data_IF_023919752402
#
_entry.id   IF_023919752402
#
_cell.length_a   1.000
_cell.length_b   1.000
_cell.length_c   1.000
_cell.angle_alpha   90.00
_cell.angle_beta   90.00
_cell.angle_gamma   90.00
#
_symmetry.space_group_name_H-M   'P 1'
#
loop_
_entity.id
_entity.type
_entity.pdbx_description
1 polymer ?
#
# COMPACT_ATOMS: atom_id res chain seq x y z
N UNK A 1 -16.26 -6.40 -11.54
CA UNK A 1 -18.03 -5.69 -11.78
C UNK A 1 -18.83 -6.26 -10.87
N UNK A 2 -20.01 -6.04 -10.72
CA UNK A 2 -21.25 -7.13 -9.93
C UNK A 2 -21.69 -8.04 -10.50
N UNK A 3 -21.78 -8.91 -9.89
CA UNK A 3 -22.27 -10.11 -10.49
C UNK A 3 -23.88 -10.57 -10.20
N UNK A 4 -24.85 -9.65 -9.20
CA UNK A 4 -26.00 -10.42 -9.40
C UNK A 4 -26.48 -9.22 -9.90
N UNK A 5 -28.29 -9.57 -10.17
CA UNK A 5 -29.01 -8.06 -10.77
C UNK A 5 -30.18 -8.50 -10.76
N UNK A 6 -30.90 -8.07 -10.11
CA UNK A 6 -32.44 -8.52 -9.37
C UNK A 6 -33.09 -7.28 -9.97
N UNK A 7 -34.38 -7.05 -10.41
CA UNK A 7 -35.38 -6.51 -10.60
C UNK A 7 -36.23 -5.93 -9.48
N UNK A 8 -36.38 -4.52 -8.93
CA UNK A 8 -36.99 -4.29 -7.81
C UNK A 8 -38.38 -3.29 -8.37
N UNK A 9 -39.57 -4.46 -7.62
CA UNK A 9 -40.98 -3.26 -7.51
C UNK A 9 -41.55 -3.48 -5.99
N UNK A 10 -42.09 -2.71 -5.75
CA UNK A 10 -42.49 -2.18 -4.60
C UNK A 10 -43.79 -2.97 -4.12
N UNK A 11 -44.41 -4.12 -4.66
CA UNK A 11 -45.18 -4.71 -4.46
C UNK A 11 -44.78 -6.46 -4.23
N UNK A 12 -43.43 -6.33 -4.94
CA UNK A 12 -42.52 -7.68 -4.61
C UNK A 12 -41.48 -7.48 -3.81
N UNK A 13 -41.60 -6.60 -2.78
CA UNK A 13 -39.83 -6.28 -1.79
C UNK A 13 -40.03 -6.97 -0.75
N UNK A 14 -41.07 -7.76 -0.36
CA UNK A 14 -40.44 -9.43 0.70
C UNK A 14 -39.82 -10.32 -0.21
N UNK A 15 -39.93 -10.57 -1.12
CA UNK A 15 -39.60 -11.34 -2.74
C UNK A 15 -38.08 -11.47 -2.21
N UNK A 16 -37.82 -10.28 -2.85
CA UNK A 16 -36.43 -8.99 -2.91
C UNK A 16 -35.80 -9.43 -1.58
N UNK A 17 -36.21 -9.10 -0.70
CA UNK A 17 -35.09 -8.55 0.18
C UNK A 17 -35.45 -10.34 1.16
N UNK A 18 -35.71 -11.36 0.57
CA UNK A 18 -35.47 -12.78 1.24
C UNK A 18 -34.13 -13.00 0.11
N UNK A 19 -34.54 -12.81 -1.24
CA UNK A 19 -33.45 -13.27 -2.18
C UNK A 19 -32.31 -12.92 -1.86
N UNK A 20 -31.83 -11.40 -1.70
CA UNK A 20 -30.62 -10.86 -1.03
C UNK A 20 -29.88 -11.64 -0.23
N UNK A 21 -28.64 -11.74 0.25
CA UNK A 21 -28.02 -12.50 1.14
C UNK A 21 -28.03 -10.88 2.34
N UNK A 22 -27.46 -11.45 3.99
CA UNK A 22 -27.21 -10.81 4.57
C UNK A 22 -25.94 -10.54 4.97
N UNK A 23 -24.83 -10.37 4.15
CA UNK A 23 -23.63 -10.20 4.11
C UNK A 23 -23.39 -8.82 3.18
N UNK A 24 -21.62 -8.31 4.08
CA UNK A 24 -21.09 -7.31 3.14
C UNK A 24 -21.40 -7.67 1.76
N UNK A 25 -21.01 -6.22 1.01
CA UNK A 25 -21.91 -6.34 -0.37
C UNK A 25 -21.28 -4.92 -1.17
N UNK A 26 -21.07 -4.76 -2.37
CA UNK A 26 -21.34 -3.67 -3.14
C UNK A 26 -22.35 -3.60 -3.96
N UNK A 27 -23.03 -2.57 -3.60
CA UNK A 27 -24.21 -2.06 -4.92
C UNK A 27 -24.46 -1.12 -5.25
N UNK A 28 -25.59 -1.34 -6.57
CA UNK A 28 -25.79 0.33 -7.24
C UNK A 28 -27.45 -0.16 -7.52
N UNK A 29 -28.37 0.66 -7.39
CA UNK A 29 -29.67 0.99 -7.79
C UNK A 29 -29.57 2.04 -8.66
N UNK A 30 -30.30 1.40 -9.40
CA UNK A 30 -30.99 2.19 -10.98
C UNK A 30 -32.32 2.21 -10.91
N UNK A 31 -32.55 3.72 -11.45
CA UNK A 31 -34.12 4.02 -11.67
C UNK A 31 -34.74 3.46 -12.95
N UNK A 32 -35.89 3.90 -13.34
CA UNK A 32 -36.60 3.81 -14.47
C UNK A 32 -35.98 4.72 -15.42
N UNK A 33 -35.29 5.79 -15.48
CA UNK A 33 -34.87 6.96 -15.97
C UNK A 33 -33.40 6.76 -16.44
N UNK A 34 -32.88 6.15 -17.43
CA UNK A 34 -31.45 5.59 -17.88
C UNK A 34 -30.37 6.87 -17.84
N UNK A 35 -30.79 8.37 -17.90
CA UNK A 35 -29.75 9.53 -17.65
C UNK A 35 -29.81 9.64 -16.15
N UNK A 36 -30.81 8.80 -15.10
CA UNK A 36 -30.68 9.35 -13.75
C UNK A 36 -29.27 8.90 -13.43
N UNK A 37 -28.62 9.74 -12.17
CA UNK A 37 -27.04 8.94 -11.94
C UNK A 37 -27.62 7.35 -10.64
N UNK A 38 -26.95 6.20 -10.84
CA UNK A 38 -27.31 5.53 -9.50
C UNK A 38 -26.62 5.89 -8.75
N UNK A 39 -27.15 5.59 -7.71
CA UNK A 39 -27.01 5.03 -6.50
C UNK A 39 -25.79 4.31 -6.27
N UNK A 40 -24.93 3.96 -5.59
CA UNK A 40 -23.54 3.02 -5.42
C UNK A 40 -22.93 3.33 -4.46
N UNK A 41 -23.13 2.30 -3.57
CA UNK A 41 -21.87 2.03 -1.76
C UNK A 41 -21.92 0.66 -1.68
N UNK A 42 -21.21 0.82 -0.43
CA UNK A 42 -21.09 -1.15 -0.38
C UNK A 42 -21.96 -0.48 1.34
N UNK A 43 -22.03 -1.84 2.09
CA UNK A 43 -22.51 -2.16 3.01
C UNK A 43 -22.12 -3.22 4.41
N UNK A 44 -21.68 -3.61 5.09
CA UNK A 44 -21.70 -4.83 6.01
C UNK A 44 -22.91 -5.64 6.00
N UNK A 45 -23.85 -4.82 5.52
CA UNK A 45 -25.31 -6.31 5.32
C UNK A 45 -26.09 -5.57 4.33
N UNK A 46 -26.26 -6.65 3.61
CA UNK A 46 -27.05 -5.98 2.25
C UNK A 46 -28.72 -6.09 1.92
N UNK A 47 -28.66 -7.09 2.66
CA UNK A 47 -30.65 -6.86 2.84
C UNK A 47 -30.98 -5.98 3.89
N UNK A 48 -30.61 -5.76 4.90
CA UNK A 48 -30.76 -4.55 6.35
C UNK A 48 -30.83 -3.67 5.44
N UNK A 49 -29.81 -2.98 4.39
CA UNK A 49 -29.35 -2.16 4.05
C UNK A 49 -30.49 -1.48 3.06
N UNK A 50 -30.86 -2.89 2.03
CA UNK A 50 -31.85 -2.98 0.62
C UNK A 50 -33.45 -2.27 1.78
N UNK A 51 -33.57 -2.59 2.93
CA UNK A 51 -34.69 -2.73 3.75
C UNK A 51 -35.19 -1.26 4.05
N UNK A 52 -33.84 -0.72 4.49
CA UNK A 52 -33.81 0.60 5.10
C UNK A 52 -33.84 1.75 3.76
N UNK A 53 -33.37 1.61 2.44
CA UNK A 53 -33.56 2.01 1.19
C UNK A 53 -34.87 1.93 0.68
N UNK A 54 -35.28 0.89 0.50
CA UNK A 54 -36.57 0.23 -0.27
C UNK A 54 -37.67 0.01 0.34
N UNK A 55 -37.50 -0.48 1.58
CA UNK A 55 -38.96 -0.47 2.19
C UNK A 55 -39.73 0.80 2.68
N UNK A 56 -41.36 -0.22 3.22
CA UNK A 56 -41.91 0.75 3.28
C UNK A 56 -41.75 1.77 3.75
N UNK A 57 -42.11 3.83 3.98
CA UNK A 57 -41.67 4.64 4.58
C UNK A 57 -42.73 4.77 5.71
N UNK A 58 -42.09 4.35 7.21
CA UNK A 58 -43.05 5.19 8.36
C UNK A 58 -43.69 6.59 8.05
N UNK A 59 -44.58 7.33 8.39
CA UNK A 59 -44.85 8.48 8.31
C UNK A 59 -44.07 9.24 9.20
N UNK A 60 -43.22 10.36 8.49
CA UNK A 60 -42.35 11.54 9.21
C UNK A 60 -40.46 10.87 9.52
N UNK A 61 -40.56 10.07 8.51
CA UNK A 61 -39.01 10.02 8.51
C UNK A 61 -38.28 10.93 7.72
N UNK A 62 -37.30 11.74 7.99
CA UNK A 62 -36.20 12.78 7.04
C UNK A 62 -34.99 11.53 6.64
N UNK A 63 -35.49 10.13 6.80
CA UNK A 63 -33.94 9.33 6.15
C UNK A 63 -34.44 9.01 4.41
N UNK A 64 -33.34 8.73 3.85
CA UNK A 64 -33.27 8.72 2.24
C UNK A 64 -34.08 7.32 2.28
N UNK A 65 -35.30 7.62 1.11
CA UNK A 65 -35.86 6.50 0.96
C UNK A 65 -35.52 6.35 -0.64
N UNK A 66 -35.70 5.57 -1.33
CA UNK A 66 -35.76 5.54 -3.08
C UNK A 66 -36.95 4.44 -3.32
N UNK A 67 -37.68 3.91 -2.87
CA UNK A 67 -38.44 2.95 -3.00
C UNK A 67 -38.87 2.78 -4.57
N UNK A 68 -39.93 3.97 -4.35
CA UNK A 68 -40.60 4.70 -5.63
C UNK A 68 -40.09 5.05 -7.13
N UNK A 69 -38.41 5.23 -7.19
CA UNK A 69 -37.52 5.38 -8.10
C UNK A 69 -36.77 4.34 -8.33
N UNK A 70 -36.47 3.10 -7.63
CA UNK A 70 -35.34 2.20 -7.96
C UNK A 70 -36.50 1.06 -8.87
N UNK A 71 -35.74 0.74 -9.95
CA UNK A 71 -36.00 -0.51 -10.84
C UNK A 71 -35.55 -1.91 -10.70
N UNK A 72 -34.07 -1.34 -10.64
CA UNK A 72 -33.10 -2.44 -10.97
C UNK A 72 -31.86 -2.37 -9.16
N UNK A 73 -31.62 -3.87 -8.90
CA UNK A 73 -30.68 -4.19 -8.13
C UNK A 73 -29.41 -4.46 -8.72
N UNK A 74 -28.39 -3.85 -8.76
CA UNK A 74 -27.04 -4.92 -8.80
C UNK A 74 -26.25 -5.03 -7.79
N UNK A 75 -25.39 -5.81 -7.20
CA UNK A 75 -24.95 -6.07 -6.39
C UNK A 75 -23.63 -6.99 -6.57
N UNK A 76 -22.57 -7.33 -5.69
CA UNK A 76 -21.68 -8.22 -5.38
C UNK A 76 -21.60 -8.95 -4.05
N UNK A 77 -21.53 -9.72 -3.57
CA UNK A 77 -21.09 -9.79 -2.35
C UNK A 77 -19.87 -9.69 -2.30
N UNK A 78 -18.96 -9.29 -0.99
CA UNK A 78 -17.66 -9.50 -0.42
C UNK A 78 -17.53 -9.82 0.82
N UNK A 79 -16.14 -10.70 0.93
CA UNK A 79 -15.58 -11.21 2.08
C UNK A 79 -14.75 -10.80 3.10
N UNK A 80 -14.32 -9.22 2.42
CA UNK A 80 -13.62 -8.14 3.63
C UNK A 80 -13.99 -6.82 2.93
N UNK A 81 -13.88 -5.90 3.86
CA UNK A 81 -13.81 -4.50 3.96
C UNK A 81 -12.67 -4.01 2.56
N UNK A 82 -11.58 -4.27 2.22
CA UNK A 82 -10.53 -4.57 1.65
C UNK A 82 -11.52 -4.38 0.20
N UNK A 83 -11.89 -5.82 0.15
CA UNK A 83 -12.14 -6.78 -1.08
C UNK A 83 -13.75 -5.63 -1.56
N UNK A 84 -14.14 -4.67 -0.43
CA UNK A 84 -15.65 -4.20 -0.59
C UNK A 84 -15.18 -2.63 -1.08
N UNK A 85 -13.63 -2.47 -0.66
CA UNK A 85 -13.54 -1.19 -0.64
C UNK A 85 -12.88 -0.92 -2.35
N UNK A 86 -12.18 -2.07 -2.64
CA UNK A 86 -11.55 -2.33 -3.99
C UNK A 86 -12.63 -2.63 -4.81
N UNK A 87 -13.67 -3.23 -4.91
CA UNK A 87 -14.87 -3.22 -5.82
C UNK A 87 -15.46 -1.83 -6.04
N UNK A 88 -15.95 -1.40 -4.74
CA UNK A 88 -16.30 0.26 -4.97
C UNK A 88 -15.84 1.11 -5.91
N UNK A 89 -14.46 1.04 -5.70
CA UNK A 89 -13.79 1.53 -6.23
C UNK A 89 -13.87 1.60 -7.66
N UNK A 90 -13.43 0.43 -8.08
CA UNK A 90 -13.79 -0.20 -9.54
C UNK A 90 -14.87 0.34 -10.49
N UNK A 91 -16.29 0.11 -9.72
CA UNK A 91 -17.48 0.07 -9.94
C UNK A 91 -17.83 2.01 -10.37
N UNK A 92 -17.57 2.38 -9.01
CA UNK A 92 -17.46 4.31 -8.99
C UNK A 92 -16.65 4.68 -10.20
N UNK A 93 -15.19 4.12 -10.35
CA UNK A 93 -14.48 4.65 -11.74
C UNK A 93 -15.63 4.20 -12.88
N UNK A 94 -15.94 3.26 -13.14
CA UNK A 94 -16.71 2.98 -14.16
C UNK A 94 -17.82 3.48 -14.59
N UNK A 95 -18.76 3.73 -13.39
CA UNK A 95 -19.56 4.42 -13.43
C UNK A 95 -19.36 6.26 -13.33
N UNK A 96 -18.58 6.81 -12.75
CA UNK A 96 -18.69 7.77 -12.55
C UNK A 96 -17.02 8.31 -13.06
N UNK A 97 -16.71 8.11 -13.75
CA UNK A 97 -15.31 8.47 -14.25
C UNK A 97 -14.64 9.78 -14.50
N UNK A 98 -15.68 10.59 -14.47
CA UNK A 98 -15.27 12.17 -14.00
C UNK A 98 -15.03 12.87 -12.19
N UNK A 99 -16.04 12.13 -11.53
CA UNK A 99 -16.82 12.10 -10.03
C UNK A 99 -15.85 11.21 -9.07
N UNK A 100 -15.34 9.97 -9.80
CA UNK A 100 -15.13 8.56 -8.69
C UNK A 100 -14.48 9.31 -7.59
N UNK A 101 -13.17 10.01 -7.93
CA UNK A 101 -12.04 10.30 -6.61
C UNK A 101 -12.91 10.93 -5.66
N UNK A 102 -13.26 12.21 -6.14
CA UNK A 102 -14.16 12.89 -4.83
C UNK A 102 -15.41 12.28 -4.50
N UNK A 103 -15.73 11.34 -4.82
CA UNK A 103 -17.28 10.63 -4.39
C UNK A 103 -15.76 9.25 -3.27
N UNK A 104 -15.01 8.93 -3.68
CA UNK A 104 -13.97 8.15 -2.61
C UNK A 104 -13.22 8.80 -1.75
N UNK A 105 -13.08 9.78 -1.92
CA UNK A 105 -12.49 11.01 -1.20
C UNK A 105 -10.80 10.55 -0.50
N UNK A 106 -10.18 10.24 -2.14
CA UNK A 106 -8.76 9.66 -1.74
C UNK A 106 -7.96 10.60 -1.30
N UNK A 107 -7.11 9.78 -0.22
CA UNK A 107 -5.96 10.15 0.14
C UNK A 107 -4.99 9.58 -0.26
N UNK A 108 -3.98 10.40 -1.24
CA UNK A 108 -2.72 9.87 -1.60
C UNK A 108 -1.53 9.30 -0.44
N UNK A 109 -0.94 8.26 -1.08
CA UNK A 109 0.15 8.28 0.14
C UNK A 109 1.49 8.83 -0.19
N UNK A 110 1.86 9.35 1.05
CA UNK A 110 3.44 9.80 0.70
C UNK A 110 4.30 8.99 0.38
N UNK A 111 5.07 9.48 -0.67
CA UNK A 111 6.08 8.71 -1.04
C UNK A 111 7.50 9.18 -0.62
N UNK A 112 8.55 9.19 -0.48
CA UNK A 112 9.85 9.47 -0.43
C UNK A 112 10.28 9.03 -2.19
N UNK A 113 10.66 10.93 -2.91
CA UNK A 113 10.96 10.63 -4.28
C UNK A 113 12.71 10.90 -4.43
N UNK A 114 13.39 9.79 -4.80
CA UNK A 114 14.34 10.38 -5.53
C UNK A 114 15.18 10.67 -6.67
N UNK A 115 15.10 12.08 -7.08
CA UNK A 115 15.40 13.21 -8.36
C UNK A 115 16.47 13.06 -8.74
N UNK A 116 16.57 11.75 -9.72
CA UNK A 116 17.65 10.98 -10.58
C UNK A 116 17.98 11.99 -11.70
N UNK A 117 16.79 12.44 -12.03
CA UNK A 117 16.83 13.55 -13.66
C UNK A 117 17.15 14.78 -13.18
N UNK A 118 17.97 15.22 -11.76
CA UNK A 118 18.41 16.66 -12.00
C UNK A 118 19.79 15.91 -11.73
N UNK A 119 20.99 17.06 -12.49
CA UNK A 119 22.03 17.20 -12.19
C UNK A 119 23.07 16.76 -11.17
N UNK A 120 22.17 16.88 -9.95
CA UNK A 120 22.36 16.80 -8.48
C UNK A 120 21.59 16.61 -7.85
N UNK A 121 21.09 15.33 -7.79
CA UNK A 121 20.14 14.28 -7.36
C UNK A 121 19.37 14.74 -5.97
N UNK A 122 18.32 14.74 -5.74
CA UNK A 122 18.16 15.37 -4.08
C UNK A 122 16.73 14.53 -3.56
N UNK A 123 16.19 14.07 -2.19
CA UNK A 123 15.27 13.51 -2.18
C UNK A 123 14.40 14.52 -2.00
N UNK A 124 12.77 14.32 -1.85
CA UNK A 124 11.71 14.89 -1.29
C UNK A 124 10.46 14.10 -0.95
N UNK A 125 9.09 14.58 -0.37
CA UNK A 125 8.07 13.91 -0.02
C UNK A 125 7.15 14.25 -1.36
N UNK A 126 6.29 13.71 -1.99
CA UNK A 126 5.39 13.95 -3.01
C UNK A 126 4.64 12.63 -2.70
N UNK A 127 3.07 13.14 -3.27
CA UNK A 127 1.68 12.41 -3.01
C UNK A 127 1.56 12.06 -4.84
N UNK A 128 2.75 12.53 -5.73
CA UNK A 128 2.47 12.33 -7.28
C UNK A 128 3.74 11.67 -7.66
N UNK A 129 2.78 10.67 -8.13
CA UNK A 129 4.14 9.61 -9.53
C UNK A 129 4.28 10.67 -10.66
N UNK A 130 5.39 10.17 -11.34
CA UNK A 130 5.50 10.46 -13.16
C UNK A 130 5.74 8.86 -13.41
N UNK A 131 6.54 8.97 -14.33
CA UNK A 131 6.80 7.72 -14.98
C UNK A 131 7.85 6.51 -14.46
N UNK A 132 6.68 5.72 -14.14
CA UNK A 132 7.85 4.46 -12.91
C UNK A 132 9.28 4.02 -14.07
N UNK A 133 10.17 4.24 -13.10
CA UNK A 133 11.52 3.74 -13.99
C UNK A 133 12.18 4.10 -15.53
N UNK A 134 12.29 5.89 -15.15
CA UNK A 134 13.09 5.95 -16.23
C UNK A 134 13.96 7.35 -15.75
N UNK A 135 13.71 8.24 -14.20
CA UNK A 135 14.48 8.62 -14.05
C UNK A 135 14.59 9.52 -12.82
N UNK A 136 13.18 8.86 -11.88
CA UNK A 136 13.17 9.00 -10.43
C UNK A 136 12.90 7.61 -9.65
N UNK A 137 13.20 7.66 -8.71
CA UNK A 137 13.29 6.32 -7.58
C UNK A 137 11.42 7.01 -6.62
N UNK A 138 10.91 6.06 -7.11
CA UNK A 138 10.13 6.44 -5.18
C UNK A 138 9.65 5.05 -4.28
N UNK A 139 9.59 5.43 -3.24
CA UNK A 139 9.55 4.41 -1.99
C UNK A 139 8.69 5.20 -1.03
N UNK A 140 7.86 3.78 -0.46
CA UNK A 140 6.92 4.15 0.26
C UNK A 140 5.70 2.51 -0.33
N UNK A 141 4.41 3.18 0.29
CA UNK A 141 4.04 4.11 1.09
C UNK A 141 3.93 4.03 2.38
N UNK A 142 3.68 5.38 2.94
CA UNK A 142 3.79 5.77 4.59
C UNK A 142 2.52 6.48 4.50
N UNK A 143 2.43 6.25 6.29
CA UNK A 143 1.28 6.27 6.63
C UNK A 143 0.65 7.73 6.43
N UNK A 144 1.78 8.21 6.86
CA UNK A 144 1.19 10.13 6.82
C UNK A 144 2.81 10.66 6.15
N UNK A 145 2.76 12.07 5.41
CA UNK A 145 3.59 12.84 5.10
C UNK A 145 4.51 12.82 5.99
N UNK A 146 4.33 13.34 7.90
CA UNK A 146 5.32 14.11 8.68
C UNK A 146 5.81 12.44 9.06
N UNK A 147 5.68 10.70 8.89
CA UNK A 147 6.49 10.03 8.96
C UNK A 147 7.07 9.89 8.26
N UNK A 148 6.75 10.58 6.55
CA UNK A 148 7.72 10.02 5.01
C UNK A 148 9.03 11.22 5.35
N UNK A 149 8.69 12.34 6.22
CA UNK A 149 9.35 13.47 6.44
C UNK A 149 10.59 12.58 6.99
N UNK A 150 9.93 12.42 8.66
CA UNK A 150 11.16 11.67 9.17
C UNK A 150 11.79 10.63 9.24
N UNK A 151 11.11 9.81 8.43
CA UNK A 151 12.36 9.01 8.03
C UNK A 151 13.09 9.11 6.79
N UNK A 152 12.79 10.31 6.00
CA UNK A 152 13.61 10.92 4.86
C UNK A 152 14.97 11.58 5.09
N UNK A 153 14.58 12.53 6.56
CA UNK A 153 15.41 13.35 7.24
C UNK A 153 16.26 12.49 8.05
N UNK A 154 16.15 11.60 8.95
CA UNK A 154 16.72 10.52 9.99
C UNK A 154 17.79 10.03 9.00
N UNK A 155 17.21 9.21 8.37
CA UNK A 155 18.21 8.29 6.73
C UNK A 155 19.49 9.49 5.93
N UNK A 156 19.06 11.24 5.92
CA UNK A 156 20.11 11.46 4.85
C UNK A 156 20.95 12.00 6.04
N UNK A 157 20.71 11.73 7.55
CA UNK A 157 21.78 12.23 8.55
C UNK A 157 22.60 11.26 8.11
N UNK A 158 22.54 10.17 7.66
CA UNK A 158 23.77 9.54 7.41
C UNK A 158 24.57 9.56 6.04
N UNK A 159 24.18 10.30 5.41
CA UNK A 159 24.90 10.73 4.19
C UNK A 159 24.75 12.57 4.06
N UNK A 160 25.47 12.15 2.68
CA UNK A 160 25.93 14.09 2.59
C UNK A 160 25.33 14.17 1.29
N UNK A 161 24.47 13.89 0.82
CA UNK A 161 23.40 14.67 -0.36
C UNK A 161 22.57 15.45 0.10
N UNK A 162 22.18 16.38 -0.85
CA UNK A 162 21.71 18.13 -0.86
C UNK A 162 20.88 18.00 -0.49
N UNK A 163 20.27 18.35 0.51
CA UNK A 163 18.70 18.47 1.11
C UNK A 163 17.76 20.23 0.52
N UNK A 164 18.52 21.00 -0.34
CA UNK A 164 17.95 22.39 -0.78
C UNK A 164 17.32 21.90 -1.73
N UNK A 165 16.08 22.60 -1.90
CA UNK A 165 14.98 22.20 -3.15
C UNK A 165 15.22 22.74 -4.55
N UNK A 166 16.02 23.80 -4.29
CA UNK A 166 16.18 25.12 -5.50
C UNK A 166 16.67 23.98 -6.42
N UNK A 167 16.75 24.51 -7.61
CA UNK A 167 17.50 23.90 -9.08
C UNK A 167 19.29 24.48 -8.74
N UNK A 168 20.06 23.82 -8.76
CA UNK A 168 21.36 23.68 -8.43
C UNK A 168 22.70 23.91 -10.02
N UNK A 169 22.77 25.41 -9.64
CA UNK A 169 24.11 25.93 -10.87
C UNK A 169 25.09 26.21 -10.41
N UNK A 170 25.70 25.43 -9.94
CA UNK A 170 27.34 25.54 -9.45
C UNK A 170 28.24 26.63 -10.01
N UNK A 171 28.35 27.26 -8.58
CA UNK A 171 29.22 28.70 -8.94
C UNK A 171 29.99 28.40 -7.50
N UNK A 172 31.58 28.83 -8.18
CA UNK A 172 32.72 28.67 -7.22
C UNK A 172 32.23 29.90 -6.21
N UNK A 173 31.61 31.03 -6.32
CA UNK A 173 31.60 32.32 -5.72
C UNK A 173 30.53 32.08 -4.52
N UNK A 174 29.90 31.20 -5.21
CA UNK A 174 28.23 30.74 -3.75
C UNK A 174 28.90 30.95 -2.60
N UNK A 175 28.36 31.49 -1.80
CA UNK A 175 29.09 31.90 -0.13
C UNK A 175 29.14 30.73 0.61
N UNK A 176 28.35 29.17 0.43
CA UNK A 176 27.93 28.00 1.17
C UNK A 176 26.47 28.14 1.52
N UNK A 177 25.87 27.08 2.10
CA UNK A 177 24.44 27.54 3.34
C UNK A 177 25.05 26.50 4.18
N UNK A 178 23.73 26.51 4.99
CA UNK A 178 24.01 25.86 6.37
C UNK A 178 24.46 24.77 6.46
N UNK A 179 23.73 23.87 5.47
CA UNK A 179 23.93 22.21 5.06
C UNK A 179 25.61 22.10 4.92
N UNK A 180 26.18 23.15 4.11
CA UNK A 180 27.21 23.29 4.02
C UNK A 180 28.40 23.36 5.14
N UNK A 181 28.22 24.18 6.03
CA UNK A 181 28.92 24.77 7.08
C UNK A 181 28.74 23.48 7.92
N UNK A 182 27.41 22.69 8.32
CA UNK A 182 27.30 21.67 8.92
C UNK A 182 27.74 20.63 8.76
N UNK A 183 28.46 20.45 7.76
CA UNK A 183 29.01 19.03 6.52
C UNK A 183 28.12 18.04 6.43
N UNK A 184 26.76 18.17 6.52
CA UNK A 184 25.72 17.41 6.04
C UNK A 184 25.25 17.59 4.44
N UNK A 185 26.20 18.26 4.05
CA UNK A 185 25.99 17.76 2.17
C UNK A 185 27.77 18.41 1.45
N UNK A 186 27.51 17.73 0.31
CA UNK A 186 29.00 17.31 -0.27
C UNK A 186 29.64 19.13 -0.65
N UNK A 187 28.48 19.74 -0.80
CA UNK A 187 28.26 21.41 -1.57
C UNK A 187 28.77 21.54 -2.86
N UNK A 188 27.90 20.89 -3.66
CA UNK A 188 27.64 20.63 -5.56
C UNK A 188 27.43 21.80 -5.81
N UNK A 189 26.81 23.05 -4.92
CA UNK A 189 26.65 24.52 -5.48
C UNK A 189 27.82 25.51 -5.56
N UNK A 190 28.73 25.05 -4.60
CA UNK A 190 29.80 25.64 -5.03
C UNK A 190 31.12 25.03 -4.94
N UNK A 191 31.02 24.05 -5.92
CA UNK A 191 31.90 23.10 -5.99
C UNK A 191 32.59 22.27 -5.47
N UNK A 192 32.24 22.31 -4.02
CA UNK A 192 32.64 21.52 -2.74
C UNK A 192 33.35 20.04 -3.19
N UNK A 193 32.61 19.61 -3.98
CA UNK A 193 33.21 18.22 -4.43
C UNK A 193 33.19 17.99 -5.54
N UNK A 194 33.71 17.12 -6.32
CA UNK A 194 33.62 16.53 -8.02
C UNK A 194 32.42 15.61 -7.96
N UNK A 195 32.17 15.94 -9.33
CA UNK A 195 31.08 15.12 -9.96
C UNK A 195 31.02 13.96 -9.72
N UNK A 196 31.73 13.16 -9.90
CA UNK A 196 31.69 11.94 -9.56
C UNK A 196 31.92 11.74 -8.07
N UNK A 197 32.82 12.05 -7.48
CA UNK A 197 32.07 11.97 -5.35
C UNK A 197 30.81 12.15 -4.88
N UNK A 198 30.16 13.19 -5.74
CA UNK A 198 28.47 13.51 -5.65
C UNK A 198 28.48 12.31 -6.02
N UNK A 199 28.19 11.83 -7.58
CA UNK A 199 27.70 10.30 -7.64
C UNK A 199 27.94 9.70 -6.97
N UNK A 200 28.89 8.83 -6.73
CA UNK A 200 29.55 7.96 -5.68
C UNK A 200 27.85 7.78 -4.30
N UNK A 201 27.97 9.35 -3.58
CA UNK A 201 27.95 9.29 -3.03
C UNK A 201 25.69 9.08 -2.96
N UNK A 202 25.27 9.42 -4.32
CA UNK A 202 23.92 9.21 -4.46
C UNK A 202 23.50 7.70 -4.44
N UNK A 203 24.54 6.97 -5.03
CA UNK A 203 24.68 5.51 -5.10
C UNK A 203 24.39 4.91 -4.01
N UNK A 204 25.35 5.28 -2.48
CA UNK A 204 25.46 4.86 -1.63
C UNK A 204 23.88 5.11 -0.46
N UNK A 205 22.57 6.30 -0.90
CA UNK A 205 21.93 6.65 -0.90
C UNK A 205 20.97 5.85 -1.69
N UNK A 206 20.97 5.38 -3.00
CA UNK A 206 20.18 4.28 -3.48
C UNK A 206 20.16 3.31 -2.75
N UNK A 207 21.24 2.45 -3.09
CA UNK A 207 21.26 1.15 -2.05
C UNK A 207 20.97 0.78 -0.94
N UNK A 208 20.83 2.44 0.15
CA UNK A 208 20.54 2.27 1.09
C UNK A 208 18.43 2.25 1.07
N UNK A 209 18.10 2.60 0.26
CA UNK A 209 16.77 3.21 0.13
C UNK A 209 16.16 1.52 -0.62
N UNK A 210 17.15 0.52 -1.56
CA UNK A 210 16.89 0.25 -2.15
C UNK A 210 16.80 -1.24 -1.14
N UNK A 211 17.61 -1.31 -0.27
CA UNK A 211 18.07 -2.43 0.90
C UNK A 211 17.15 -2.64 1.66
N UNK A 212 16.31 -1.10 1.75
CA UNK A 212 15.63 -1.28 2.98
C UNK A 212 16.71 -0.90 4.39
N UNK A 213 18.14 -0.39 4.36
CA UNK A 213 18.71 0.23 4.90
C UNK A 213 20.22 -1.07 5.23
N UNK A 214 19.93 -2.24 4.74
CA UNK A 214 20.95 -3.78 4.97
C UNK A 214 22.22 -2.72 4.80
N UNK A 215 22.35 -2.37 3.02
CA UNK A 215 23.83 -1.95 2.61
C UNK A 215 24.36 -0.74 3.71
N UNK A 216 23.84 -0.07 4.45
CA UNK A 216 24.30 1.01 5.10
C UNK A 216 24.93 0.04 6.29
N UNK A 217 23.56 -0.17 6.99
CA UNK A 217 24.28 -1.62 8.42
C UNK A 217 25.80 -2.62 7.69
N UNK A 218 25.43 -3.06 6.65
CA UNK A 218 27.28 -4.05 6.42
C UNK A 218 28.31 -2.70 5.99
N UNK A 219 27.96 -1.64 5.45
CA UNK A 219 28.87 -1.14 5.15
C UNK A 219 29.73 -0.35 6.39
N UNK A 220 28.92 0.23 7.55
CA UNK A 220 29.32 0.96 8.88
C UNK A 220 29.59 -0.39 9.87
N UNK A 221 29.42 -1.99 9.80
CA UNK A 221 29.99 -2.90 10.20
C UNK A 221 31.21 -3.06 10.07
N UNK A 222 31.39 -3.15 8.52
CA UNK A 222 32.44 -3.52 8.06
C UNK A 222 33.76 -2.43 8.38
N UNK A 223 33.32 -1.24 8.60
CA UNK A 223 34.04 -0.55 8.55
C UNK A 223 34.46 -0.17 10.60
N UNK A 224 33.55 -0.41 11.49
CA UNK A 224 33.84 -0.56 12.74
C UNK A 224 34.91 -1.39 12.62
N UNK A 225 34.76 -2.77 12.71
CA UNK A 225 35.33 -4.08 12.60
C UNK A 225 36.64 -3.82 11.77
N UNK A 226 37.31 -3.13 10.64
CA UNK A 226 38.53 -2.77 10.19
C UNK A 226 39.02 -1.47 11.06
N UNK A 227 38.34 -0.54 11.97
CA UNK A 227 38.85 0.04 12.86
C UNK A 227 39.23 -0.57 13.94
N UNK A 228 38.30 -1.57 14.41
CA UNK A 228 38.86 -2.27 15.93
C UNK A 228 40.52 -3.35 15.38
N UNK A 229 40.36 -3.59 14.41
CA UNK A 229 41.21 -4.80 13.64
C UNK A 229 42.66 -3.70 13.78
N UNK A 230 42.59 -2.48 13.85
CA UNK A 230 43.94 -1.38 13.49
C UNK A 230 44.03 -0.61 15.25
N UNK A 231 43.05 -1.29 16.13
CA UNK A 231 43.38 -0.68 17.49
C UNK A 231 42.73 0.41 17.58
N UNK A 232 42.00 1.29 16.57
CA UNK A 232 41.58 2.29 17.01
C UNK A 232 40.17 2.59 17.18
N UNK A 233 40.06 2.50 18.76
CA UNK A 233 38.83 1.88 19.38
C UNK A 233 38.10 3.14 19.66
N UNK A 234 38.63 4.72 19.77
CA UNK A 234 37.86 5.79 19.19
C UNK A 234 37.01 5.86 18.26
N UNK A 235 37.82 5.64 16.90
CA UNK A 235 37.23 5.80 15.88
C UNK A 235 35.55 4.13 15.94
N UNK A 236 36.24 3.10 16.11
CA UNK A 236 35.11 1.86 16.27
C UNK A 236 33.85 2.31 17.05
N UNK A 237 34.15 3.13 18.35
CA UNK A 237 33.44 3.35 19.17
C UNK A 237 32.16 4.57 18.75
N UNK A 238 32.71 5.62 17.64
CA UNK A 238 31.86 5.95 17.14
C UNK A 238 31.02 5.86 16.14
N UNK A 239 32.08 4.53 15.18
CA UNK A 239 30.95 3.75 14.38
C UNK A 239 30.17 3.08 14.84
N UNK A 240 30.44 2.35 15.33
CA UNK A 240 28.80 1.88 16.62
C UNK A 240 28.08 2.83 17.02
N UNK A 241 28.55 3.57 17.53
CA UNK A 241 27.20 4.63 17.98
C UNK A 241 26.32 5.09 16.68
N UNK A 242 26.45 5.24 15.59
CA UNK A 242 26.59 5.49 14.19
C UNK A 242 25.07 3.88 13.89
N UNK A 243 25.63 3.02 14.10
CA UNK A 243 25.08 1.67 14.39
C UNK A 243 24.12 1.61 15.16
N UNK A 244 23.68 1.86 16.14
CA UNK A 244 23.14 1.66 17.20
C UNK A 244 21.72 2.70 16.67
N UNK A 245 22.14 4.16 16.18
CA UNK A 245 21.41 5.20 15.74
C UNK A 245 20.82 4.86 15.19
N UNK A 246 21.34 3.86 13.74
CA UNK A 246 20.34 3.25 12.86
C UNK A 246 19.64 1.93 12.61
N UNK A 247 19.45 1.55 14.09
CA UNK A 247 19.09 0.02 14.26
C UNK A 247 17.30 0.57 14.51
N UNK A 248 17.21 1.26 15.74
CA UNK A 248 16.02 1.71 15.92
C UNK A 248 14.72 2.06 14.64
N UNK A 249 15.92 2.98 13.94
CA UNK A 249 14.55 3.49 12.25
C UNK A 249 14.62 2.33 11.68
N UNK A 250 15.36 1.57 11.24
CA UNK A 250 15.36 0.43 9.95
C UNK A 250 14.05 -0.51 10.90
N UNK A 251 13.94 -0.72 12.13
CA UNK A 251 13.10 -1.63 13.14
C UNK A 251 11.67 -1.02 12.90
N UNK A 252 11.80 0.16 13.09
CA UNK A 252 10.21 0.61 12.71
C UNK A 252 9.89 1.13 11.39
N UNK A 253 11.09 0.24 10.13
CA UNK A 253 10.33 0.53 9.09
C UNK A 253 9.03 -0.45 8.58
N UNK A 254 8.24 -0.36 8.32
CA UNK A 254 6.94 -1.14 7.54
C UNK A 254 7.26 -1.89 6.39
N UNK A 255 7.03 -3.23 6.24
CA UNK A 255 7.74 -4.04 5.35
C UNK A 255 7.45 -3.74 3.91
N UNK A 256 5.93 -2.55 4.10
CA UNK A 256 5.27 -1.91 3.03
C UNK A 256 5.74 -0.91 2.33
N UNK A 257 7.23 -0.38 3.24
CA UNK A 257 7.92 0.65 2.58
C UNK A 257 9.16 0.40 1.38
N UNK A 258 9.04 0.22 0.22
CA UNK A 258 9.82 -0.08 -0.78
C UNK A 258 9.85 0.89 -1.46
N UNK A 259 10.84 0.48 -2.68
CA UNK A 259 10.87 0.93 -4.13
C UNK A 259 9.89 0.52 -5.15
N UNK A 260 8.67 1.51 -5.21
CA UNK A 260 7.70 0.89 -5.55
C UNK A 260 7.57 -0.08 -7.38
N UNK A 261 8.55 0.48 -7.91
CA UNK A 261 8.77 -0.09 -9.27
C UNK A 261 9.63 -1.71 -8.57
N UNK A 262 9.49 -2.64 -7.32
CA UNK A 262 9.68 -3.66 -6.97
C UNK A 262 8.81 -4.09 -5.99
N UNK A 263 7.74 -3.28 -5.77
CA UNK A 263 6.92 -3.55 -4.71
C UNK A 263 5.72 -4.53 -5.55
N UNK A 264 5.93 -5.85 -5.16
CA UNK A 264 5.54 -7.27 -5.45
C UNK A 264 4.92 -7.65 -3.67
N UNK A 265 3.83 -8.32 -4.19
CA UNK A 265 3.45 -9.10 -2.92
C UNK A 265 2.09 -10.12 -3.14
N UNK A 266 1.56 -10.66 -2.57
CA UNK A 266 0.30 -11.46 -2.53
C UNK A 266 -0.54 -10.73 -0.92
N UNK A 267 -1.79 -10.47 -1.38
CA UNK A 267 -2.28 -10.44 -0.04
C UNK A 267 -3.62 -11.12 -0.32
N UNK A 268 -3.98 -11.94 1.28
CA UNK A 268 -4.74 -13.13 1.40
C UNK A 268 -5.82 -12.31 2.10
N UNK A 269 -6.97 -11.85 2.06
CA UNK A 269 -8.80 -11.85 2.38
C UNK A 269 -9.49 -12.82 2.72
N UNK A 270 -10.50 -12.78 3.56
CA UNK A 270 -11.60 -13.42 4.04
C UNK A 270 -12.42 -13.67 2.80
N UNK A 271 -13.00 -14.55 2.26
CA UNK A 271 -13.71 -14.73 0.84
C UNK A 271 -15.11 -14.91 1.35
N UNK A 272 -16.41 -14.52 0.48
CA UNK A 272 -18.04 -14.54 0.70
C UNK A 272 -18.17 -15.52 0.30
N UNK A 273 -17.20 -16.56 -0.09
CA UNK A 273 -17.33 -17.97 -1.02
C UNK A 273 -17.33 -19.08 0.37
N UNK A 274 -18.19 -19.96 1.08
CA UNK A 274 -17.77 -21.29 1.76
C UNK A 274 -16.48 -21.79 1.43
N UNK A 275 -15.52 -21.99 2.02
CA UNK A 275 -14.58 -22.87 2.34
C UNK A 275 -13.08 -22.84 1.14
N UNK A 276 -13.20 -20.88 0.79
CA UNK A 276 -12.47 -19.92 -0.13
C UNK A 276 -11.56 -19.24 0.49
N UNK A 277 -10.53 -18.70 0.29
CA UNK A 277 -9.91 -16.98 0.55
C UNK A 277 -9.98 -16.51 -0.78
N UNK A 278 -10.09 -15.17 -0.73
CA UNK A 278 -9.71 -14.39 -1.35
C UNK A 278 -8.08 -13.71 -2.11
N UNK A 279 -7.68 -13.91 -2.60
CA UNK A 279 -6.17 -13.38 -3.32
C UNK A 279 -6.21 -12.19 -4.10
N UNK A 280 -5.23 -11.40 -4.03
CA UNK A 280 -5.24 -10.05 -4.25
C UNK A 280 -3.33 -9.60 -4.82
N UNK A 281 -3.11 -9.91 -6.09
CA UNK A 281 -1.66 -9.74 -6.55
C UNK A 281 -1.59 -8.04 -6.22
N UNK A 282 -0.38 -7.59 -5.84
CA UNK A 282 0.33 -6.66 -5.88
C UNK A 282 1.34 -6.47 -7.13
N UNK A 283 1.72 -5.81 -7.82
CA UNK A 283 2.38 -6.05 -8.78
C UNK A 283 2.83 -4.26 -9.17
N UNK A 284 4.51 -4.02 -8.98
CA UNK A 284 4.28 -2.71 -9.32
C UNK A 284 3.11 -1.29 -8.44
N UNK A 285 3.07 -1.59 -7.25
CA UNK A 285 2.20 -0.86 -6.36
C UNK A 285 0.83 -1.03 -6.75
N UNK A 286 0.25 -1.89 -8.17
CA UNK A 286 -0.76 -1.90 -8.50
C UNK A 286 -1.48 -2.99 -7.90
N UNK A 287 -3.01 -3.54 -7.41
CA UNK A 287 -4.03 -4.26 -7.14
C UNK A 287 -4.38 -4.81 -8.18
N UNK A 288 -4.65 -6.14 -8.55
CA UNK A 288 -4.96 -7.19 -9.15
C UNK A 288 -5.40 -8.21 -8.57
N UNK A 289 -6.88 -8.51 -8.85
CA UNK A 289 -7.86 -9.45 -8.08
C UNK A 289 -9.15 -9.33 -8.15
N UNK A 290 -10.20 -9.69 -7.22
CA UNK A 290 -9.77 -11.02 -6.22
C UNK A 290 -9.70 -12.14 -7.49
N UNK A 291 -8.94 -13.45 -7.15
CA UNK A 291 -8.90 -14.76 -7.51
C UNK A 291 -9.80 -15.08 -6.14
N UNK A 292 -10.35 -16.13 -6.56
CA UNK A 292 -11.16 -16.59 -5.28
C UNK A 292 -10.36 -18.26 -5.20
N UNK A 293 -10.21 -18.91 -3.92
CA UNK A 293 -9.20 -20.08 -3.98
C UNK A 293 -9.66 -20.95 -2.93
N UNK A 294 -10.40 -21.91 -3.28
CA UNK A 294 -11.11 -22.72 -2.60
C UNK A 294 -9.80 -23.89 -1.86
N UNK A 295 -10.16 -23.84 -0.39
CA UNK A 295 -8.99 -24.16 0.72
C UNK A 295 -9.02 -25.70 -0.11
N UNK A 296 -10.39 -26.30 0.23
CA UNK A 296 -10.12 -28.08 -0.39
C UNK A 296 -9.96 -28.13 -2.03
N UNK A 297 -9.23 -29.27 -2.35
CA UNK A 297 -8.83 -29.12 -3.74
C UNK A 297 -10.19 -29.51 -4.27
N UNK A 298 -10.44 -29.46 -5.66
CA UNK A 298 -11.24 -30.23 -6.74
C UNK A 298 -10.56 -31.46 -6.80
N UNK A 299 -11.37 -32.36 -7.37
CA UNK A 299 -10.82 -34.05 -7.66
C UNK A 299 -10.27 -33.88 -8.29
N UNK A 300 -9.65 -33.21 -9.54
CA UNK A 300 -8.75 -33.45 -10.70
C UNK A 300 -7.57 -32.90 -10.08
N UNK A 301 -7.36 -31.62 -8.47
CA UNK A 301 -6.35 -31.06 -7.95
C UNK A 301 -5.98 -32.03 -6.81
N UNK A 302 -6.26 -33.15 -6.86
CA UNK A 302 -6.38 -33.72 -5.01
C UNK A 302 -4.57 -34.35 -5.09
N UNK A 303 -3.70 -34.58 -5.94
CA UNK A 303 -2.64 -34.89 -6.11
C UNK A 303 -1.68 -33.62 -6.21
N UNK A 304 -2.21 -32.03 -6.51
CA UNK A 304 -1.52 -31.04 -6.19
C UNK A 304 -1.12 -30.86 -4.76
N UNK A 305 0.20 -30.10 -4.71
CA UNK A 305 0.88 -29.48 -3.30
C UNK A 305 0.14 -28.17 -3.15
N UNK A 306 -0.41 -27.55 -2.20
CA UNK A 306 -1.00 -26.25 -2.10
C UNK A 306 -0.24 -25.49 -2.62
N UNK A 307 0.94 -25.37 -2.20
CA UNK A 307 2.08 -24.49 -3.02
C UNK A 307 1.93 -24.26 -4.52
N UNK A 308 1.75 -25.27 -5.14
CA UNK A 308 1.67 -25.42 -6.87
C UNK A 308 0.31 -24.70 -6.95
N UNK A 309 -0.86 -25.41 -6.14
CA UNK A 309 -2.04 -24.94 -6.24
C UNK A 309 -1.70 -22.95 -6.44
N UNK A 310 -1.29 -22.61 -5.31
CA UNK A 310 -0.88 -21.19 -4.95
C UNK A 310 -0.89 -20.76 -6.21
N UNK A 311 0.13 -21.31 -6.82
CA UNK A 311 1.40 -20.43 -8.02
C UNK A 311 0.19 -20.66 -8.99
N UNK A 312 -0.56 -22.23 -9.55
CA UNK A 312 -0.97 -22.03 -10.43
C UNK A 312 -2.35 -20.53 -10.41
N UNK A 313 -3.18 -20.68 -9.37
CA UNK A 313 -3.63 -18.97 -8.74
C UNK A 313 -3.22 -17.74 -9.33
N UNK A 314 -2.06 -17.77 -9.08
CA UNK A 314 -1.32 -16.27 -8.76
C UNK A 314 -1.37 -16.14 -10.36
N UNK A 315 -0.59 -17.17 -11.10
CA UNK A 315 -0.19 -17.46 -12.51
C UNK A 315 -1.18 -16.98 -13.63
N UNK A 316 -2.96 -17.24 -13.08
CA UNK A 316 -3.61 -16.98 -13.75
C UNK A 316 -4.49 -15.57 -13.53
N UNK A 317 -3.66 -15.07 -12.31
CA UNK A 317 -4.12 -13.19 -12.31
C UNK A 317 -3.53 -11.93 -13.94
N UNK A 318 -4.00 -11.54 -13.72
CA UNK A 318 -3.67 -10.58 -14.94
C UNK A 318 -2.48 -10.16 -14.47
N UNK A 319 -1.35 -10.43 -15.25
CA UNK A 319 -0.30 -9.10 -15.35
C UNK A 319 -0.82 -7.89 -15.83
N UNK A 320 -1.56 -6.91 -15.26
CA UNK A 320 -1.78 -5.59 -16.12
C UNK A 320 -0.27 -5.13 -15.86
N UNK A 321 0.27 -5.17 -16.80
CA UNK A 321 1.55 -3.86 -17.44
C UNK A 321 1.56 -2.30 -17.81
N UNK A 322 -0.11 -2.43 -18.02
CA UNK A 322 -0.26 -1.34 -18.61
C UNK A 322 -1.91 -0.03 -17.84
N UNK A 323 -1.24 -0.13 -16.53
CA UNK A 323 -2.06 1.07 -16.32
C UNK A 323 -1.11 2.50 -15.76
N UNK A 324 -1.44 3.47 -15.67
CA UNK A 324 -1.17 5.24 -15.38
C UNK A 324 -0.92 5.01 -14.13
N UNK A 325 -0.22 5.99 -13.96
CA UNK A 325 0.27 6.63 -12.56
C UNK A 325 -0.26 7.08 -11.47
N UNK A 326 -1.45 7.40 -12.07
CA UNK A 326 -2.70 8.20 -11.50
C UNK A 326 -3.29 6.66 -10.74
N UNK A 327 -3.60 5.90 -11.45
CA UNK A 327 -4.29 4.04 -11.14
C UNK A 327 -3.57 3.06 -10.05
N UNK A 328 -1.87 3.86 -10.27
CA UNK A 328 -0.91 3.00 -9.47
C UNK A 328 -1.12 3.91 -7.89
N UNK A 329 -1.06 5.37 -7.84
CA UNK A 329 -1.28 6.27 -6.90
C UNK A 329 -2.84 6.00 -6.08
N UNK A 330 -3.97 5.63 -6.65
CA UNK A 330 -5.24 5.80 -6.53
C UNK A 330 -4.93 3.69 -5.78
N UNK A 331 -4.49 3.06 -6.42
CA UNK A 331 -4.12 1.61 -5.81
C UNK A 331 -3.53 1.64 -4.45
N UNK A 332 -2.20 2.50 -4.25
CA UNK A 332 -1.31 2.45 -3.15
C UNK A 332 -2.19 3.03 -1.71
N UNK A 333 -3.05 4.12 -2.65
CA UNK A 333 -4.08 5.06 -1.42
C UNK A 333 -4.67 4.01 -0.95
N UNK A 334 -5.71 2.69 -1.24
CA UNK A 334 -6.29 1.71 -0.97
C UNK A 334 -5.78 0.58 0.07
N UNK A 335 -4.51 0.44 -0.93
CA UNK A 335 -3.43 -0.65 -0.22
C UNK A 335 -2.58 0.25 1.16
N UNK A 336 -2.53 1.53 0.94
CA UNK A 336 -2.23 2.04 2.74
C UNK A 336 -3.02 2.14 3.67
N UNK A 337 -4.46 2.39 3.16
CA UNK A 337 -5.69 2.68 3.92
C UNK A 337 -6.04 0.97 4.87
N UNK A 338 -5.79 0.13 4.39
CA UNK A 338 -5.61 -1.40 4.83
C UNK A 338 -4.48 -1.31 5.71
N UNK A 339 -3.32 -1.14 4.93
CA UNK A 339 -2.37 -1.85 5.51
C UNK A 339 -2.26 -1.50 7.26
N UNK A 340 -1.90 0.00 7.23
CA UNK A 340 -1.69 0.74 8.25
C UNK A 340 -3.03 1.33 9.20
N UNK A 341 -4.17 0.14 8.90
CA UNK A 341 -5.80 -0.19 9.72
C UNK A 341 -5.38 -0.56 11.05
N UNK A 342 -5.38 -0.53 12.19
CA UNK A 342 -5.31 -1.11 13.31
C UNK A 342 -6.18 -2.72 13.51
N UNK A 343 -7.19 -2.67 12.92
CA UNK A 343 -8.04 -3.40 12.75
C UNK A 343 -7.86 -4.48 11.65
N UNK A 344 -7.05 -4.78 10.79
CA UNK A 344 -6.95 -5.29 9.48
C UNK A 344 -7.21 -6.50 9.70
N UNK A 345 -8.50 -7.43 8.70
CA UNK A 345 -8.63 -8.67 8.58
C UNK A 345 -7.55 -8.83 6.92
N UNK A 346 -7.40 -9.97 6.95
CA UNK A 346 -6.74 -10.94 5.73
C UNK A 346 -4.69 -10.03 6.14
N UNK A 347 -4.31 -11.07 5.94
CA UNK A 347 -2.81 -10.78 5.98
C UNK A 347 -1.87 -10.57 4.28
N UNK A 348 -0.33 -10.12 4.12
CA UNK A 348 0.23 -9.53 2.93
C UNK A 348 1.48 -10.57 3.13
N UNK A 349 1.83 -10.85 2.13
CA UNK A 349 3.27 -11.42 1.88
C UNK A 349 4.01 -10.69 0.76
N UNK A 350 5.20 -10.01 1.34
CA UNK A 350 5.90 -9.36 -0.04
C UNK A 350 6.94 -10.42 -0.45
N UNK A 351 7.35 -10.04 -1.42
CA UNK A 351 7.65 -10.80 -2.13
C UNK A 351 9.66 -10.30 -2.17
N UNK A 352 10.91 -11.14 -2.23
CA UNK A 352 12.10 -10.85 -1.62
C UNK A 352 12.58 -9.73 -2.75
N UNK A 353 14.09 -9.85 -2.55
CA UNK A 353 14.75 -8.88 -4.15
C UNK A 353 14.55 -9.64 -5.26
N UNK A 354 14.46 -11.33 -5.20
CA UNK A 354 14.12 -11.82 -6.60
C UNK A 354 13.04 -11.76 -7.04
N UNK A 355 12.20 -11.27 -6.55
CA UNK A 355 10.79 -11.17 -6.28
C UNK A 355 10.02 -12.61 -5.88
N UNK A 356 10.60 -13.21 -5.47
CA UNK A 356 9.63 -14.77 -5.06
C UNK A 356 9.38 -14.00 -3.43
N UNK A 357 8.33 -15.17 -4.12
CA UNK A 357 7.08 -15.14 -3.05
C UNK A 357 7.19 -16.32 -1.72
N UNK A 358 7.10 -15.55 -0.66
CA UNK A 358 7.51 -16.62 0.41
C UNK A 358 6.32 -17.73 0.69
N UNK A 359 6.35 -18.98 -0.13
CA UNK A 359 5.45 -19.87 -0.46
C UNK A 359 4.68 -20.55 0.94
N UNK A 360 5.73 -20.92 1.94
CA UNK A 360 5.57 -21.45 3.22
C UNK A 360 4.79 -20.50 4.12
N UNK A 361 5.15 -19.26 4.37
CA UNK A 361 4.35 -18.52 4.75
C UNK A 361 2.99 -18.11 4.25
N UNK A 362 3.00 -18.35 2.88
CA UNK A 362 1.58 -18.23 2.30
C UNK A 362 0.83 -19.06 2.44
N UNK A 363 1.24 -20.54 2.39
CA UNK A 363 0.68 -21.76 3.02
C UNK A 363 -0.30 -21.46 4.62
N UNK A 364 0.70 -21.05 5.36
CA UNK A 364 0.32 -20.69 6.80
C UNK A 364 -0.75 -19.64 6.90
N UNK A 365 -0.52 -18.57 5.88
CA UNK A 365 -1.27 -17.49 5.78
C UNK A 365 -2.85 -17.78 5.58
N UNK A 366 -3.21 -18.70 4.32
CA UNK A 366 -4.42 -19.01 3.81
C UNK A 366 -5.11 -19.80 5.09
N UNK A 367 -4.07 -20.73 5.90
CA UNK A 367 -5.09 -21.42 6.75
C UNK A 367 -5.93 -20.55 8.06
N UNK A 368 -4.86 -19.55 8.43
CA UNK A 368 -5.01 -18.15 9.71
C UNK A 368 -6.46 -17.58 8.95
N UNK A 369 -6.09 -17.07 7.87
CA UNK A 369 -7.21 -16.15 7.07
C UNK A 369 -8.39 -16.97 7.16
N UNK A 370 -7.93 -18.19 6.65
CA UNK A 370 -9.42 -19.37 6.85
C UNK A 370 -10.30 -19.22 8.04
N UNK A 371 -9.35 -19.09 9.22
CA UNK A 371 -9.98 -19.48 10.45
C UNK A 371 -10.64 -18.55 11.43
N UNK A 372 -10.15 -17.30 10.60
CA UNK A 372 -10.03 -16.19 10.90
C UNK A 372 -9.29 -15.53 12.39
N UNK A 373 -7.88 -16.76 12.58
CA UNK A 373 -7.05 -16.30 13.39
C UNK A 373 -6.77 -14.76 12.68
N UNK A 374 -5.97 -13.91 13.90
CA UNK A 374 -5.10 -12.43 13.93
C UNK A 374 -3.93 -12.75 13.03
N UNK A 375 -3.16 -12.15 12.35
CA UNK A 375 -2.30 -12.06 11.65
C UNK A 375 -1.02 -12.13 12.45
N UNK A 376 -0.28 -12.92 11.98
CA UNK A 376 1.09 -13.36 12.36
C UNK A 376 1.62 -11.78 12.35
N UNK A 377 1.80 -11.09 13.26
CA UNK A 377 2.44 -9.48 13.63
C UNK A 377 3.94 -9.54 13.37
N UNK A 378 4.96 -9.16 11.99
CA UNK A 378 6.00 -9.16 12.16
C UNK A 378 6.54 -8.52 13.23
N UNK A 379 7.47 -8.35 14.50
CA UNK A 379 7.93 -7.81 15.15
C UNK A 379 8.23 -6.20 15.40
N UNK A 380 8.51 -5.62 13.71
CA UNK A 380 8.63 -4.27 13.59
C UNK A 380 6.96 -3.46 13.31
N UNK A 381 5.66 -4.47 13.71
CA UNK A 381 4.81 -3.95 13.79
C UNK A 381 4.34 -3.77 15.45
N UNK A 382 4.75 -4.02 16.51
CA UNK A 382 4.50 -3.70 17.61
C UNK A 382 5.06 -2.13 18.01
N UNK A 383 3.83 -1.37 18.12
CA UNK A 383 4.00 -0.37 19.18
C UNK A 383 4.15 -0.28 20.29
N UNK A 384 5.40 -0.18 21.01
CA UNK A 384 5.93 -0.39 22.50
C UNK A 384 4.91 1.21 22.86
N UNK A 385 3.79 0.60 23.68
CA UNK A 385 3.01 1.30 24.28
C UNK A 385 3.88 1.79 25.25
N UNK A 386 3.81 3.50 25.30
CA UNK A 386 4.96 4.26 26.00
C UNK A 386 3.95 4.07 27.69
N UNK A 387 4.44 2.85 28.86
CA UNK A 387 4.28 2.66 29.92
C UNK A 387 3.41 3.92 30.68
N UNK A 388 2.41 4.99 30.66
CA UNK A 388 2.11 5.96 31.67
C UNK A 388 2.20 5.23 33.25
N UNK A 389 3.38 5.00 33.79
CA UNK A 389 3.32 4.98 35.29
C UNK A 389 2.97 6.75 35.62
N UNK A 390 1.56 6.52 36.31
CA UNK A 390 1.50 7.66 37.13
C UNK A 390 1.60 7.51 38.29
N UNK A 391 2.08 8.59 39.27
CA UNK A 391 3.11 8.58 40.45
C UNK A 391 1.70 8.32 41.94
#
# INVERSE_FOLDING_TARGET
MLTERLEFAAERDAEVFAAVPAAPAVFLLRGADALAEPYVTKTANLRRRLQRLLGPVAERTKKLNLRDRVRVIEYAPTGSDFESGFLLYSVLRATFPKTYQSRLRFRFAPLVKLHLENEYPRASITTRLGRLGRRSLYYGPFVSRIAAEKFMNDSLDFFKMRRCVDDLHPDPKFPGCIYSEMKMCLAPCFKGCSDEEYAAEINRVRAYFDSGGDSLTRELSAEREAASGRLAFEEAAAIHARVEKLKPMLSQLPEIVQRLDHLSALMIQPSHIAGSVAFFRIDLGKICGPIQFAIQPAEHTKSQSMESRVQAALDSLPSEKTGGALETMEHLALLKRWYYRGTRIGEIFFADAKRELPMRRIVRGISRVFRGEKPELDASQCPETPGHRLP
#
